data_IF_559986488378
#
_entry.id   IF_559986488378
#
_cell.length_a   1.000
_cell.length_b   1.000
_cell.length_c   1.000
_cell.angle_alpha   90.00
_cell.angle_beta   90.00
_cell.angle_gamma   90.00
#
_symmetry.space_group_name_H-M   'P 1'
#
loop_
_entity.id
_entity.type
_entity.pdbx_description
1 polymer ?
#
# COMPACT_ATOMS: atom_id res chain seq x y z
N UNK A 1 -14.70 15.96 37.30
CA UNK A 1 -14.83 14.92 36.02
C UNK A 1 -14.19 15.31 35.03
N UNK A 2 -13.19 15.32 34.18
CA UNK A 2 -12.29 15.80 32.67
C UNK A 2 -12.60 14.54 32.10
N UNK A 3 -13.24 14.85 30.94
CA UNK A 3 -13.63 14.48 29.65
C UNK A 3 -12.28 13.42 29.15
N UNK A 4 -12.82 12.42 28.68
CA UNK A 4 -12.26 11.04 28.48
C UNK A 4 -12.24 11.43 26.88
N UNK A 5 -11.58 12.11 26.13
CA UNK A 5 -11.68 12.40 24.71
C UNK A 5 -10.39 10.97 24.22
N UNK A 6 -11.62 10.45 23.86
CA UNK A 6 -11.21 9.12 22.82
C UNK A 6 -10.60 9.26 22.04
N UNK A 7 -9.53 9.43 22.01
CA UNK A 7 -7.81 9.46 21.08
C UNK A 7 -7.76 7.99 20.67
N UNK A 8 -8.45 7.83 19.80
CA UNK A 8 -8.17 6.26 19.05
C UNK A 8 -6.66 6.47 18.87
N UNK A 9 -5.90 5.35 18.92
CA UNK A 9 -4.27 5.19 19.58
C UNK A 9 -3.99 5.55 17.80
N UNK A 10 -3.18 6.21 17.30
CA UNK A 10 -2.63 6.50 16.21
C UNK A 10 -2.20 5.46 15.76
N UNK A 11 -2.35 4.84 14.80
CA UNK A 11 -2.13 3.32 14.30
C UNK A 11 -0.88 3.83 14.45
N UNK A 12 0.03 2.84 15.33
CA UNK A 12 1.43 2.51 15.80
C UNK A 12 2.66 2.87 14.31
N UNK A 13 2.92 3.92 13.91
CA UNK A 13 3.54 4.27 12.97
C UNK A 13 4.88 3.83 12.26
N UNK A 14 5.42 2.96 13.96
CA UNK A 14 6.76 1.84 13.73
C UNK A 14 6.39 1.02 12.87
N UNK A 15 5.00 0.60 12.56
CA UNK A 15 4.40 -0.88 11.53
C UNK A 15 4.12 -0.21 10.47
N UNK A 16 4.83 0.90 9.71
CA UNK A 16 4.51 1.60 8.58
C UNK A 16 5.78 1.27 7.71
N UNK A 17 5.94 0.82 6.83
CA UNK A 17 6.69 0.54 5.23
C UNK A 17 7.08 1.62 4.80
N UNK A 18 8.38 1.96 4.23
CA UNK A 18 8.40 3.13 3.32
C UNK A 18 9.41 2.37 2.52
N UNK A 19 8.75 2.87 0.93
CA UNK A 19 9.21 2.39 -0.37
C UNK A 19 9.54 3.29 -1.11
N UNK A 20 10.88 3.21 -2.13
CA UNK A 20 11.47 4.53 -2.59
C UNK A 20 10.45 3.99 -4.03
N UNK A 21 9.78 4.91 -5.01
CA UNK A 21 9.18 5.22 -6.16
C UNK A 21 9.93 6.09 -7.23
N UNK A 22 9.89 6.15 -8.21
CA UNK A 22 9.77 7.20 -9.17
C UNK A 22 9.12 8.30 -9.68
N UNK A 23 9.76 9.25 -9.17
CA UNK A 23 9.07 10.65 -8.81
C UNK A 23 7.57 10.69 -9.70
N UNK A 24 8.14 10.35 -10.88
CA UNK A 24 6.75 10.68 -12.16
C UNK A 24 5.85 9.37 -11.83
N UNK A 25 6.50 7.99 -11.48
CA UNK A 25 5.41 7.11 -10.95
C UNK A 25 4.25 7.37 -9.82
N UNK A 26 5.09 7.81 -9.00
CA UNK A 26 4.21 8.26 -7.76
C UNK A 26 2.99 9.61 -8.44
N UNK A 27 3.51 10.27 -9.28
CA UNK A 27 2.58 11.50 -9.59
C UNK A 27 1.52 10.74 -10.53
N UNK A 28 1.95 10.08 -11.53
CA UNK A 28 0.58 8.79 -12.23
C UNK A 28 -0.36 8.52 -10.93
N UNK A 29 0.37 7.90 -10.04
CA UNK A 29 -0.39 7.41 -9.13
C UNK A 29 -1.50 8.33 -8.23
N UNK A 30 -1.03 9.24 -8.21
CA UNK A 30 -1.82 10.68 -7.17
C UNK A 30 -2.93 10.88 -8.29
N UNK A 31 -2.64 11.26 -9.35
CA UNK A 31 -3.37 10.98 -10.61
C UNK A 31 -4.78 10.08 -10.74
N UNK A 32 -4.28 9.06 -10.64
CA UNK A 32 -5.23 7.93 -10.79
C UNK A 32 -6.33 8.01 -9.41
N UNK A 33 -5.67 8.32 -8.55
CA UNK A 33 -6.42 8.70 -6.95
C UNK A 33 -7.42 9.22 -7.18
N UNK A 34 -7.41 10.49 -7.88
CA UNK A 34 -7.82 11.46 -8.29
C UNK A 34 -8.98 11.62 -8.58
N UNK A 35 -8.77 10.76 -10.15
CA UNK A 35 -9.86 10.47 -11.03
C UNK A 35 -11.21 9.33 -10.51
N UNK A 36 -10.69 8.44 -9.60
CA UNK A 36 -11.32 7.71 -8.78
C UNK A 36 -12.31 8.23 -7.92
N UNK A 37 -11.74 9.14 -6.96
CA UNK A 37 -12.44 9.91 -6.43
C UNK A 37 -13.50 10.18 -6.77
N UNK A 38 -13.50 11.60 -7.82
CA UNK A 38 -14.09 12.04 -9.09
C UNK A 38 -15.08 11.29 -9.51
N UNK A 39 -15.20 9.96 -9.68
CA UNK A 39 -16.01 9.41 -10.50
C UNK A 39 -16.54 8.77 -9.51
N UNK A 40 -16.10 8.21 -8.77
CA UNK A 40 -16.72 7.49 -7.25
C UNK A 40 -17.44 8.54 -6.27
N UNK A 41 -17.10 9.51 -5.63
CA UNK A 41 -17.40 9.95 -4.94
C UNK A 41 -16.89 9.87 -3.44
N UNK A 42 -16.23 8.78 -3.68
CA UNK A 42 -15.82 8.18 -2.57
C UNK A 42 -14.46 8.08 -1.96
N UNK A 43 -14.08 8.43 -0.50
CA UNK A 43 -12.55 8.42 -0.28
C UNK A 43 -11.87 7.16 -0.58
N UNK A 44 -10.87 7.58 -1.71
CA UNK A 44 -9.89 6.73 -1.92
C UNK A 44 -8.58 7.39 -1.60
N UNK A 45 -7.82 6.08 -1.43
CA UNK A 45 -6.33 7.08 -0.79
C UNK A 45 -5.32 6.56 -1.70
N UNK A 46 -4.12 6.79 -1.46
CA UNK A 46 -2.78 6.80 -2.29
C UNK A 46 -2.48 5.06 -1.55
N UNK A 47 -2.68 5.37 -0.05
CA UNK A 47 -2.08 4.64 0.81
C UNK A 47 -2.73 3.34 -0.02
N UNK A 48 -4.25 3.09 -0.04
CA UNK A 48 -5.41 1.95 -0.78
C UNK A 48 -4.83 1.91 -2.17
N UNK A 49 -4.51 2.86 -2.58
CA UNK A 49 -4.30 2.34 -4.35
C UNK A 49 -2.73 1.81 -3.97
N UNK A 50 -1.99 1.84 -3.48
CA UNK A 50 -0.61 0.90 -3.14
C UNK A 50 -1.09 -0.41 -2.64
N UNK A 51 -1.48 -0.44 -1.39
CA UNK A 51 -2.23 -1.83 -1.54
C UNK A 51 -2.66 -2.94 -2.16
N UNK A 52 -3.61 -2.08 -2.84
CA UNK A 52 -4.68 -2.85 -3.54
C UNK A 52 -3.71 -3.44 -4.65
N UNK A 53 -2.29 -2.29 -5.59
CA UNK A 53 -1.80 -2.60 -6.33
C UNK A 53 -0.47 -3.62 -5.79
N UNK A 54 -0.31 -3.87 -4.57
CA UNK A 54 0.35 -5.07 -4.05
C UNK A 54 -0.22 -6.08 -4.09
N UNK A 55 -1.67 -6.37 -3.85
CA UNK A 55 -2.22 -7.42 -3.27
C UNK A 55 -2.43 -8.36 -5.25
N UNK A 56 -2.84 -6.96 -6.12
CA UNK A 56 -2.67 -7.30 -7.86
C UNK A 56 -1.51 -8.02 -7.69
N UNK A 57 -0.61 -7.44 -7.54
CA UNK A 57 0.75 -8.03 -8.46
C UNK A 57 1.20 -9.33 -7.66
N UNK A 58 1.11 -9.53 -6.63
CA UNK A 58 1.31 -10.81 -5.22
C UNK A 58 0.24 -11.74 -6.17
N UNK A 59 -1.15 -11.58 -6.39
CA UNK A 59 -1.91 -12.57 -6.71
C UNK A 59 -1.24 -12.72 -8.12
N UNK A 60 -0.76 -12.29 -9.00
CA UNK A 60 -0.40 -12.31 -10.48
C UNK A 60 1.23 -13.40 -10.08
N UNK A 61 2.02 -12.81 -9.07
CA UNK A 61 3.48 -13.89 -8.90
C UNK A 61 2.98 -15.27 -8.22
N UNK A 62 1.69 -15.16 -7.26
CA UNK A 62 1.75 -15.96 -6.60
C UNK A 62 1.36 -17.60 -8.09
N UNK A 63 0.02 -16.96 -8.74
CA UNK A 63 0.13 -18.27 -10.25
C UNK A 63 1.06 -18.32 -10.92
N UNK A 64 1.98 -17.26 -11.39
CA UNK A 64 2.78 -16.73 -12.39
C UNK A 64 3.88 -18.30 -11.83
N UNK A 65 4.67 -18.04 -10.69
CA UNK A 65 6.06 -18.63 -9.85
C UNK A 65 5.19 -19.26 -8.46
N UNK A 66 4.61 -19.69 -7.89
CA UNK A 66 4.41 -20.01 -7.01
C UNK A 66 3.60 -21.12 -7.02
N UNK A 67 3.24 -21.81 -7.88
CA UNK A 67 1.93 -22.66 -8.54
C UNK A 67 0.56 -22.24 -7.78
N UNK A 68 0.46 -21.29 -7.64
CA UNK A 68 -1.25 -20.92 -7.12
C UNK A 68 -1.15 -20.61 -5.91
N UNK A 69 -0.37 -20.82 -4.70
CA UNK A 69 -0.31 -20.87 -3.74
C UNK A 69 0.11 -19.70 -3.12
N UNK A 70 -0.84 -19.01 -1.67
CA UNK A 70 -0.39 -17.32 -1.30
C UNK A 70 0.80 -18.34 -1.23
N UNK A 71 1.22 -16.14 -0.93
CA UNK A 71 2.73 -16.18 -0.70
C UNK A 71 2.66 -15.49 0.86
N UNK A 72 3.29 -15.86 1.83
CA UNK A 72 3.44 -15.55 2.87
C UNK A 72 4.58 -14.98 3.52
N UNK A 73 4.41 -13.89 4.06
CA UNK A 73 5.45 -13.15 4.79
C UNK A 73 6.39 -13.30 5.06
N UNK A 74 7.69 -12.81 4.84
CA UNK A 74 9.09 -13.62 5.05
C UNK A 74 10.16 -11.95 5.50
N UNK A 75 10.56 -11.92 6.02
CA UNK A 75 11.75 -11.33 6.84
C UNK A 75 12.89 -11.24 6.69
N UNK A 76 13.31 -12.07 5.52
CA UNK A 76 14.74 -11.94 5.14
C UNK A 76 15.09 -10.87 4.02
N UNK A 77 15.55 -9.77 4.72
CA UNK A 77 16.20 -9.05 3.73
C UNK A 77 16.39 -8.93 2.28
N UNK A 78 15.49 -8.29 1.38
CA UNK A 78 16.48 -8.55 0.20
C UNK A 78 17.44 -7.84 0.07
N UNK A 79 18.24 -8.51 -1.06
CA UNK A 79 19.55 -7.64 -1.49
C UNK A 79 19.45 -6.06 -1.96
N UNK A 80 20.05 -5.35 -2.12
CA UNK A 80 19.64 -3.56 -1.77
C UNK A 80 19.84 -3.85 -3.77
N UNK A 81 18.66 -3.79 -4.10
CA UNK A 81 18.17 -3.44 -5.65
C UNK A 81 19.10 -2.45 -6.30
N UNK A 82 20.11 -2.30 -6.95
CA UNK A 82 21.33 -1.36 -7.80
C UNK A 82 19.73 -0.51 -8.11
N UNK A 83 19.52 0.73 -7.79
CA UNK A 83 18.82 1.84 -8.06
C UNK A 83 19.06 2.55 -9.40
#
# INVERSE_FOLDING_TARGET
MPDNGHHAPAADASRLSKLNVPAELHQRARAAVRIVRRVTGRRYTIAQFVTEAFVAQLAVIARDYNGGREIYPDTEPLERGRG
#
